data_IF_168508207718
#
_entry.id   IF_168508207718
#
_cell.length_a   1.000
_cell.length_b   1.000
_cell.length_c   1.000
_cell.angle_alpha   90.00
_cell.angle_beta   90.00
_cell.angle_gamma   90.00
#
_symmetry.space_group_name_H-M   'P 1'
#
loop_
_entity.id
_entity.type
_entity.pdbx_description
1 polymer ?
#
# COMPACT_ATOMS: atom_id res chain seq x y z
N UNK A 1 25.09 -14.01 -21.50
CA UNK A 1 25.51 -15.26 -20.86
C UNK A 1 24.73 -15.21 -19.70
N UNK A 2 24.21 -16.59 -19.40
CA UNK A 2 22.91 -16.17 -18.40
C UNK A 2 23.81 -17.51 -17.51
N UNK A 3 24.74 -16.87 -16.25
CA UNK A 3 25.25 -17.59 -15.15
C UNK A 3 24.50 -18.41 -14.63
N UNK A 4 23.87 -19.57 -14.71
CA UNK A 4 22.85 -20.23 -14.69
C UNK A 4 23.36 -21.47 -13.46
N UNK A 5 23.55 -20.73 -12.31
CA UNK A 5 24.77 -21.66 -11.39
C UNK A 5 25.62 -21.06 -10.15
N UNK A 6 26.47 -19.84 -10.35
CA UNK A 6 26.29 -18.91 -9.59
C UNK A 6 26.18 -18.05 -8.36
N UNK A 7 26.30 -18.39 -6.98
CA UNK A 7 25.16 -17.83 -6.17
C UNK A 7 25.53 -16.23 -6.26
N UNK A 8 24.36 -15.61 -6.20
CA UNK A 8 23.93 -14.58 -6.48
C UNK A 8 24.99 -12.98 -5.38
N UNK A 9 25.29 -13.93 -4.65
CA UNK A 9 25.86 -13.60 -3.59
C UNK A 9 27.42 -13.17 -4.00
N UNK A 10 28.24 -13.26 -5.70
CA UNK A 10 29.63 -13.65 -5.59
C UNK A 10 29.70 -11.58 -6.62
N UNK A 11 28.67 -11.25 -7.16
CA UNK A 11 28.75 -10.09 -7.01
C UNK A 11 29.34 -8.86 -5.93
N UNK A 12 29.35 -9.65 -5.00
CA UNK A 12 29.45 -8.71 -3.78
C UNK A 12 30.45 -8.72 -2.74
N UNK A 13 31.67 -9.51 -3.19
CA UNK A 13 33.03 -9.24 -3.06
C UNK A 13 33.68 -7.96 -2.92
N UNK A 14 34.46 -7.97 -2.19
CA UNK A 14 34.82 -6.35 -2.18
C UNK A 14 36.31 -6.24 -3.32
N UNK A 15 35.93 -6.71 -4.53
CA UNK A 15 36.94 -7.12 -5.30
C UNK A 15 35.70 -6.97 -6.89
N UNK A 16 34.74 -7.00 -6.50
CA UNK A 16 33.71 -6.71 -7.40
C UNK A 16 33.75 -5.18 -7.80
N UNK A 17 33.50 -5.03 -9.05
CA UNK A 17 33.53 -3.48 -9.67
C UNK A 17 32.09 -3.26 -9.02
N UNK A 18 32.17 -1.37 -9.07
CA UNK A 18 30.66 -1.07 -9.18
C UNK A 18 29.69 -1.12 -10.28
N UNK A 19 30.00 -1.55 -11.37
CA UNK A 19 29.50 -1.91 -12.41
C UNK A 19 29.08 -2.99 -12.21
N UNK A 20 29.82 -4.15 -11.52
CA UNK A 20 29.20 -5.46 -11.68
C UNK A 20 27.98 -5.38 -10.55
N UNK A 21 28.56 -4.94 -9.84
CA UNK A 21 27.11 -4.83 -8.50
C UNK A 21 25.77 -4.09 -8.98
N UNK A 22 26.14 -2.95 -10.13
CA UNK A 22 25.04 -2.41 -10.38
C UNK A 22 24.00 -3.11 -11.58
N UNK A 23 24.86 -4.21 -12.17
CA UNK A 23 24.17 -5.35 -12.98
C UNK A 23 23.31 -6.05 -12.01
N UNK A 24 24.05 -6.54 -11.09
CA UNK A 24 23.34 -7.75 -10.06
C UNK A 24 22.25 -6.95 -9.34
N UNK A 25 22.41 -5.97 -8.93
CA UNK A 25 21.00 -5.24 -8.09
C UNK A 25 20.13 -5.23 -9.31
N UNK A 26 20.26 -4.38 -10.30
CA UNK A 26 19.21 -4.29 -11.53
C UNK A 26 18.63 -5.79 -11.92
N UNK A 27 19.24 -7.28 -11.81
CA UNK A 27 18.57 -8.30 -12.27
C UNK A 27 17.96 -8.71 -10.90
N UNK A 28 17.89 -8.47 -10.07
CA UNK A 28 17.68 -9.03 -8.80
C UNK A 28 16.31 -7.90 -8.85
N UNK A 29 16.49 -6.99 -8.88
CA UNK A 29 15.43 -6.09 -8.73
C UNK A 29 14.01 -6.05 -10.04
N UNK A 30 14.54 -7.05 -11.59
CA UNK A 30 13.50 -7.62 -12.31
C UNK A 30 12.97 -8.78 -12.04
N UNK A 31 13.78 -9.21 -11.24
CA UNK A 31 13.50 -10.94 -10.23
C UNK A 31 12.78 -10.96 -9.32
N UNK A 32 12.68 -9.94 -8.34
CA UNK A 32 11.36 -9.48 -7.20
C UNK A 32 11.97 -9.94 -6.52
N UNK A 33 13.56 -10.05 -5.91
CA UNK A 33 14.11 -10.96 -4.96
C UNK A 33 14.62 -10.31 -3.76
N UNK A 34 13.27 -9.80 -2.88
CA UNK A 34 12.85 -8.69 -2.13
C UNK A 34 14.03 -8.89 -0.57
N UNK A 35 14.39 -10.79 -0.19
CA UNK A 35 14.84 -10.60 0.75
C UNK A 35 16.38 -10.28 0.06
N UNK A 36 16.74 -10.54 -0.60
CA UNK A 36 18.37 -9.89 -1.31
C UNK A 36 18.06 -8.75 -1.38
N UNK A 37 17.29 -7.61 -1.75
CA UNK A 37 17.05 -6.29 -1.90
C UNK A 37 17.87 -5.83 -0.31
N UNK A 38 16.86 -6.12 0.73
CA UNK A 38 17.35 -5.71 1.99
C UNK A 38 18.57 -6.40 3.12
N UNK A 39 19.07 -7.24 2.08
CA UNK A 39 20.25 -7.63 2.52
C UNK A 39 21.46 -6.98 2.29
N UNK A 40 21.28 -6.22 1.02
CA UNK A 40 22.80 -5.15 0.38
C UNK A 40 23.54 -3.83 1.25
N UNK A 41 22.61 -3.50 2.16
CA UNK A 41 23.42 -3.11 3.29
C UNK A 41 24.20 -2.99 4.07
N UNK A 42 24.07 -4.87 4.07
CA UNK A 42 25.14 -5.49 5.02
C UNK A 42 26.33 -6.06 4.17
N UNK A 43 26.78 -5.96 2.40
CA UNK A 43 27.05 -6.79 2.10
C UNK A 43 28.31 -6.27 0.43
N UNK A 44 28.11 -5.19 0.75
CA UNK A 44 29.13 -4.23 -0.44
C UNK A 44 29.55 -3.32 0.29
N UNK A 45 30.83 -2.77 -0.23
CA UNK A 45 31.49 -1.68 0.19
C UNK A 45 30.90 -0.52 0.36
N UNK A 46 31.34 0.77 1.09
CA UNK A 46 29.85 1.84 1.10
C UNK A 46 29.81 2.54 -0.17
N UNK A 47 30.30 2.81 -1.29
CA UNK A 47 30.32 3.29 -2.21
C UNK A 47 28.72 2.66 -2.89
N UNK A 48 28.71 1.25 -2.67
CA UNK A 48 27.53 0.65 -3.41
C UNK A 48 26.10 0.00 -2.91
N UNK A 49 26.52 0.25 -1.72
CA UNK A 49 25.21 0.73 -0.27
C UNK A 49 24.74 2.46 -1.24
N UNK A 50 26.07 3.02 -1.32
CA UNK A 50 25.33 4.32 -1.25
C UNK A 50 24.70 4.12 -2.70
N UNK A 51 24.98 3.94 -3.79
CA UNK A 51 24.73 3.97 -4.87
C UNK A 51 23.39 2.73 -4.95
N UNK A 52 23.37 1.96 -4.36
CA UNK A 52 21.94 0.97 -4.17
C UNK A 52 20.82 2.14 -3.22
N UNK A 53 20.96 2.64 -2.34
CA UNK A 53 19.94 3.40 -1.38
C UNK A 53 19.77 4.74 -2.61
N UNK A 54 20.90 5.48 -3.68
CA UNK A 54 20.24 6.57 -4.49
C UNK A 54 19.16 5.95 -5.08
N UNK A 55 19.77 4.98 -6.01
CA UNK A 55 18.91 4.38 -7.22
C UNK A 55 17.62 3.85 -6.62
N UNK A 56 17.34 2.64 -6.00
CA UNK A 56 16.51 2.12 -5.40
C UNK A 56 15.39 2.91 -4.45
N UNK A 57 15.72 3.73 -3.42
CA UNK A 57 14.70 4.77 -3.22
C UNK A 57 14.77 6.49 -3.56
N UNK A 58 15.15 6.40 -4.54
CA UNK A 58 15.89 7.46 -5.50
C UNK A 58 16.35 8.80 -4.48
N UNK A 59 16.09 8.39 -3.14
CA UNK A 59 16.50 9.40 -2.27
C UNK A 59 17.80 9.19 -1.05
N UNK A 60 18.62 9.78 -0.57
CA UNK A 60 19.27 9.25 0.66
C UNK A 60 18.93 9.65 2.24
N UNK A 61 17.30 10.25 1.90
CA UNK A 61 16.78 10.41 3.28
C UNK A 61 16.50 9.12 4.09
N UNK A 62 16.30 8.41 3.65
CA UNK A 62 15.85 7.26 4.41
C UNK A 62 17.20 6.60 4.96
N UNK A 63 18.31 6.74 4.49
CA UNK A 63 19.71 5.73 4.75
C UNK A 63 20.27 6.32 6.26
N UNK A 64 20.61 5.30 6.89
CA UNK A 64 21.23 5.34 7.74
C UNK A 64 22.36 5.81 8.00
N UNK A 65 23.22 6.70 8.20
CA UNK A 65 24.33 7.49 8.04
C UNK A 65 25.28 6.56 8.84
N UNK A 66 25.11 5.57 9.81
CA UNK A 66 26.44 4.34 10.23
C UNK A 66 26.51 3.82 9.25
N UNK A 67 25.82 3.50 8.23
CA UNK A 67 26.20 2.39 6.74
C UNK A 67 27.05 2.90 6.16
N UNK A 68 28.24 4.21 6.25
CA UNK A 68 29.19 4.86 5.46
C UNK A 68 29.85 5.10 6.07
N UNK A 69 30.98 4.64 5.69
CA UNK A 69 32.66 5.36 6.28
C UNK A 69 32.81 6.66 5.44
N UNK A 70 33.65 7.89 6.18
CA UNK A 70 34.34 9.10 5.71
C UNK A 70 34.25 9.18 4.71
N UNK A 71 35.87 7.80 5.05
CA UNK A 71 36.84 7.04 3.68
C UNK A 71 36.05 7.28 2.34
N UNK A 72 34.89 6.48 2.41
CA UNK A 72 34.40 6.03 0.90
C UNK A 72 33.53 6.95 0.53
N UNK A 73 33.72 8.24 1.13
CA UNK A 73 32.72 9.26 0.64
C UNK A 73 33.68 10.53 0.22
N UNK A 74 34.92 10.40 0.67
CA UNK A 74 36.23 11.28 -0.39
C UNK A 74 36.20 11.23 -1.62
N UNK A 75 36.28 9.84 -1.74
CA UNK A 75 36.89 9.38 -3.27
C UNK A 75 35.92 9.66 -4.11
N UNK A 76 34.24 9.87 -3.66
CA UNK A 76 32.93 10.00 -4.84
C UNK A 76 32.06 10.85 -4.12
N UNK A 77 32.58 11.94 -3.52
CA UNK A 77 31.82 13.49 -3.63
C UNK A 77 31.01 13.51 -4.28
N UNK A 78 31.36 13.54 -5.59
CA UNK A 78 30.92 14.47 -6.96
C UNK A 78 29.30 13.12 -7.37
N UNK A 79 29.18 11.95 -6.78
CA UNK A 79 29.05 10.59 -7.59
C UNK A 79 27.29 10.43 -6.70
N UNK A 80 27.43 11.32 -5.66
CA UNK A 80 25.72 11.04 -4.70
C UNK A 80 25.52 12.40 -4.08
N UNK A 81 24.17 12.17 -4.11
CA UNK A 81 22.80 13.46 -4.06
C UNK A 81 22.83 13.06 -1.86
N UNK A 82 24.53 13.16 -1.57
CA UNK A 82 24.42 13.35 0.07
C UNK A 82 24.14 14.68 0.53
N UNK A 83 23.62 15.63 -0.45
CA UNK A 83 23.49 16.95 -0.01
C UNK A 83 21.88 17.27 0.37
N UNK A 84 21.32 16.26 -0.04
CA UNK A 84 19.67 16.70 0.15
C UNK A 84 19.41 16.12 1.56
N UNK A 85 19.88 15.02 2.00
CA UNK A 85 20.35 14.71 3.64
C UNK A 85 20.87 15.27 4.72
N UNK A 86 20.62 16.33 5.52
CA UNK A 86 21.42 16.63 6.57
C UNK A 86 21.94 16.40 7.44
N UNK A 87 21.27 14.93 8.07
CA UNK A 87 21.76 14.14 9.00
C UNK A 87 22.67 13.18 8.77
N UNK A 88 23.19 13.38 7.64
CA UNK A 88 24.83 12.98 7.06
C UNK A 88 26.12 14.04 7.40
N UNK A 89 25.53 14.75 7.56
CA UNK A 89 26.49 16.11 7.86
C UNK A 89 27.65 16.15 9.03
N UNK A 90 27.08 15.70 10.12
CA UNK A 90 27.61 15.63 11.68
C UNK A 90 28.39 13.97 11.47
N UNK A 91 28.46 13.40 10.49
CA UNK A 91 29.32 11.97 9.97
C UNK A 91 30.32 12.33 9.25
N UNK A 92 30.21 13.25 8.69
CA UNK A 92 31.48 13.50 7.32
C UNK A 92 32.56 14.26 8.57
N UNK A 93 33.49 13.98 7.97
CA UNK A 93 35.19 14.60 7.98
C UNK A 93 34.99 16.02 7.69
N UNK A 94 35.55 17.12 8.51
CA UNK A 94 35.75 18.40 8.11
C UNK A 94 36.28 18.59 7.12
N UNK A 95 37.07 17.92 6.25
CA UNK A 95 37.37 18.39 5.07
C UNK A 95 36.14 17.89 3.97
N UNK A 96 35.49 16.73 3.96
CA UNK A 96 34.35 16.53 3.27
C UNK A 96 33.25 17.51 3.55
N UNK A 97 33.12 17.66 4.68
CA UNK A 97 31.88 18.72 5.36
C UNK A 97 32.13 20.03 4.49
N UNK A 98 33.54 20.47 4.13
CA UNK A 98 33.86 22.00 3.68
C UNK A 98 33.70 21.52 2.15
N UNK A 99 33.89 20.57 1.46
CA UNK A 99 33.70 20.20 0.01
C UNK A 99 32.31 19.95 -0.28
N UNK A 100 31.65 19.60 0.46
CA UNK A 100 30.11 19.40 0.63
C UNK A 100 29.18 20.67 0.46
N UNK A 101 29.59 21.09 1.63
CA UNK A 101 28.83 22.70 2.06
C UNK A 101 29.83 23.74 1.21
N UNK A 102 30.46 23.47 0.04
CA UNK A 102 31.01 24.35 -1.05
C UNK A 102 29.67 25.02 -2.14
N UNK A 103 29.62 26.33 -2.19
CA UNK A 103 28.54 27.38 -3.51
C UNK A 103 28.50 26.50 -4.08
N UNK A 104 29.58 26.24 -4.90
CA UNK A 104 29.83 25.53 -6.44
C UNK A 104 29.35 24.28 -6.44
N UNK A 105 29.66 23.51 -5.43
CA UNK A 105 29.09 22.12 -5.59
C UNK A 105 27.96 21.56 -5.13
N UNK A 106 27.83 22.65 -4.26
CA UNK A 106 25.90 22.60 -3.81
C UNK A 106 25.13 22.76 -4.78
N UNK A 107 25.84 23.73 -5.57
CA UNK A 107 24.63 24.01 -6.83
C UNK A 107 24.75 23.09 -8.07
N UNK A 108 26.00 22.51 -8.09
CA UNK A 108 26.09 20.97 -8.69
C UNK A 108 25.69 20.47 -8.52
N UNK A 109 25.15 19.96 -7.53
CA UNK A 109 24.57 18.42 -6.89
C UNK A 109 23.19 18.80 -6.73
N UNK A 110 22.58 19.80 -7.04
CA UNK A 110 21.58 20.40 -7.34
C UNK A 110 20.68 20.21 -5.18
N UNK A 111 21.79 20.66 -4.28
CA UNK A 111 21.41 20.46 -3.68
C UNK A 111 21.62 22.01 -3.16
N UNK A 112 20.93 22.95 -3.59
CA UNK A 112 21.10 24.32 -2.70
C UNK A 112 20.14 24.21 -1.73
N UNK A 113 18.91 23.11 -1.29
CA UNK A 113 18.11 23.00 -0.61
C UNK A 113 18.68 22.95 1.54
N UNK A 114 20.34 22.09 1.05
CA UNK A 114 21.17 22.09 2.42
C UNK A 114 21.46 22.73 2.38
N UNK A 115 21.71 23.83 1.79
CA UNK A 115 22.07 25.54 2.51
C UNK A 115 20.77 26.28 2.92
N UNK A 116 19.74 26.01 2.65
CA UNK A 116 18.32 26.48 3.16
C UNK A 116 18.24 25.95 4.07
N UNK A 117 18.56 24.67 4.73
CA UNK A 117 17.89 24.10 5.63
C UNK A 117 19.01 24.09 7.08
N UNK A 118 20.08 24.69 6.35
CA UNK A 118 21.12 24.69 7.73
C UNK A 118 20.83 26.11 8.50
N UNK A 119 20.96 26.45 9.82
CA UNK A 119 21.33 27.57 10.17
C UNK A 119 22.32 27.83 9.94
N UNK A 120 22.64 29.17 9.44
CA UNK A 120 23.80 29.88 9.29
C UNK A 120 24.69 29.48 7.48
N UNK A 121 23.40 28.73 6.93
CA UNK A 121 24.27 28.25 5.95
C UNK A 121 25.33 29.36 4.47
N UNK A 122 26.18 28.86 3.52
CA UNK A 122 26.71 29.51 3.11
C UNK A 122 25.89 30.95 1.79
N UNK A 123 26.02 31.79 1.96
CA UNK A 123 24.95 32.76 1.24
C UNK A 123 25.16 32.62 -0.45
N UNK A 124 24.00 31.31 -0.89
CA UNK A 124 24.69 31.29 -2.90
C UNK A 124 24.55 32.32 -3.59
N UNK A 125 25.32 32.12 -4.49
CA UNK A 125 25.67 33.80 -5.28
C UNK A 125 24.50 34.08 -6.32
N UNK A 126 23.71 35.07 -6.08
CA UNK A 126 22.46 35.39 -7.14
C UNK A 126 22.51 34.94 -8.60
N UNK A 127 24.13 35.08 -8.68
CA UNK A 127 24.45 34.92 -10.46
C UNK A 127 24.75 33.61 -10.75
N UNK A 128 24.03 32.98 -11.51
CA UNK A 128 24.32 31.52 -11.68
C UNK A 128 23.36 30.26 -11.54
N UNK A 129 22.37 30.44 -10.51
CA UNK A 129 21.69 29.31 -10.18
C UNK A 129 20.62 29.64 -11.43
N UNK A 130 20.47 28.91 -12.53
CA UNK A 130 19.52 28.95 -13.45
C UNK A 130 18.32 28.81 -12.76
N UNK A 131 17.55 29.75 -13.31
CA UNK A 131 15.93 29.84 -12.91
C UNK A 131 14.99 28.35 -13.22
N UNK A 132 15.70 27.99 -13.79
CA UNK A 132 14.72 26.35 -14.01
C UNK A 132 15.47 25.70 -13.38
N UNK A 133 16.52 25.44 -12.68
CA UNK A 133 17.04 24.62 -11.50
C UNK A 133 15.93 25.02 -10.09
N UNK A 134 15.96 26.22 -9.71
CA UNK A 134 15.50 26.54 -8.76
C UNK A 134 13.97 26.34 -9.05
N UNK A 135 13.05 26.29 -10.41
CA UNK A 135 11.74 26.03 -10.59
C UNK A 135 11.48 24.65 -10.09
N UNK A 136 12.68 23.48 -11.01
CA UNK A 136 12.31 22.58 -10.45
C UNK A 136 12.54 21.58 -8.96
N UNK A 137 13.84 22.38 -8.58
CA UNK A 137 14.03 22.23 -6.76
C UNK A 137 12.66 22.54 -6.13
N UNK A 138 11.93 23.82 -6.53
CA UNK A 138 10.53 24.02 -5.72
C UNK A 138 9.30 23.03 -6.29
N UNK A 139 9.27 22.58 -7.34
CA UNK A 139 8.29 21.72 -7.79
C UNK A 139 8.86 20.26 -7.09
N UNK A 140 9.67 19.80 -7.07
CA UNK A 140 10.46 18.69 -5.97
C UNK A 140 9.90 18.94 -4.61
N UNK A 141 10.56 19.99 -4.11
CA UNK A 141 10.10 20.23 -3.03
C UNK A 141 8.30 20.72 -2.36
N UNK A 142 7.68 21.12 -3.29
CA UNK A 142 5.88 21.21 -3.25
C UNK A 142 5.40 19.65 -3.27
N UNK A 143 6.06 18.92 -4.26
CA UNK A 143 5.76 17.00 -4.28
C UNK A 143 6.60 16.59 -3.00
N UNK A 144 7.15 16.60 -2.16
CA UNK A 144 7.99 16.19 -1.61
C UNK A 144 7.50 16.54 -0.55
N UNK A 145 6.76 17.68 0.05
CA UNK A 145 6.40 18.15 1.37
C UNK A 145 4.72 17.30 1.18
N UNK A 146 4.28 17.30 0.05
CA UNK A 146 2.67 16.68 -0.15
C UNK A 146 3.00 15.20 -0.76
N UNK A 147 4.47 14.42 -0.39
CA UNK A 147 4.57 13.13 -0.22
C UNK A 147 4.95 12.55 1.42
N UNK A 148 5.41 13.73 1.99
CA UNK A 148 5.47 13.84 3.26
C UNK A 148 4.35 13.88 4.24
N UNK A 149 3.31 14.62 3.86
CA UNK A 149 1.80 14.92 4.91
C UNK A 149 1.41 13.94 4.00
N UNK A 150 1.03 13.21 3.01
CA UNK A 150 0.02 12.28 2.28
C UNK A 150 0.86 10.90 2.35
N UNK A 151 0.19 10.08 3.19
CA UNK A 151 0.70 8.47 2.73
C UNK A 151 -0.58 7.88 2.33
N UNK A 152 -0.23 6.75 1.62
CA UNK A 152 -1.55 5.99 1.43
C UNK A 152 -2.64 5.68 2.76
N UNK A 153 -2.05 5.23 3.74
CA UNK A 153 -2.69 5.49 5.00
C UNK A 153 -3.99 6.43 5.19
N UNK A 154 -3.13 7.85 5.08
CA UNK A 154 -3.76 8.68 4.60
C UNK A 154 -4.79 9.39 4.34
N UNK A 155 -4.76 8.53 3.11
CA UNK A 155 -5.80 8.81 1.70
C UNK A 155 -6.61 8.30 1.80
N UNK A 156 -6.64 6.71 2.13
CA UNK A 156 -7.54 6.04 2.10
C UNK A 156 -8.54 6.49 3.64
N UNK A 157 -7.99 6.78 4.87
CA UNK A 157 -8.51 7.44 5.95
C UNK A 157 -9.69 8.61 5.32
N UNK A 158 -8.62 9.77 4.29
CA UNK A 158 -9.64 10.48 4.19
C UNK A 158 -10.66 10.15 3.16
N UNK A 159 -10.54 9.09 2.31
CA UNK A 159 -11.98 8.36 1.43
C UNK A 159 -11.00 9.64 -0.10
N UNK A 160 -9.97 9.74 -0.15
CA UNK A 160 -9.09 9.95 -1.15
C UNK A 160 -8.70 9.29 -2.29
N UNK A 161 -9.52 8.81 -3.31
CA UNK A 161 -9.04 7.96 -4.43
C UNK A 161 -8.03 9.23 -5.63
N UNK A 162 -8.15 9.77 -5.54
CA UNK A 162 -7.11 10.43 -6.25
C UNK A 162 -5.72 10.34 -6.28
N UNK A 163 -5.55 10.75 -4.97
CA UNK A 163 -3.92 10.46 -4.24
C UNK A 163 -4.02 8.83 -4.20
N UNK A 164 -4.57 8.06 -4.12
CA UNK A 164 -4.48 6.32 -4.06
C UNK A 164 -3.94 5.83 -5.54
N UNK A 165 -4.81 6.42 -6.95
CA UNK A 165 -4.73 6.06 -8.22
C UNK A 165 -3.21 6.71 -8.27
N UNK A 166 -3.17 7.97 -7.76
CA UNK A 166 -1.84 8.09 -7.94
C UNK A 166 -0.67 7.48 -7.36
N UNK A 167 -0.45 7.44 -6.20
CA UNK A 167 0.19 6.09 -5.19
C UNK A 167 0.60 4.51 -6.65
N UNK A 168 -0.61 4.32 -6.86
CA UNK A 168 -0.50 2.91 -7.16
C UNK A 168 -0.06 3.13 -9.08
N UNK A 169 -0.19 4.55 -9.64
CA UNK A 169 -0.06 4.53 -10.82
C UNK A 169 1.48 4.75 -10.83
N UNK A 170 2.35 5.16 -10.29
CA UNK A 170 3.57 5.42 -9.93
C UNK A 170 4.21 4.27 -9.18
N UNK A 171 3.83 2.70 -9.40
CA UNK A 171 4.35 1.81 -8.45
C UNK A 171 5.10 2.48 -7.17
N UNK A 172 4.96 3.61 -6.68
CA UNK A 172 5.53 3.82 -5.29
C UNK A 172 4.99 2.82 -4.34
N UNK A 173 3.72 2.36 -4.35
CA UNK A 173 3.08 1.49 -3.33
C UNK A 173 2.25 0.16 -4.01
N UNK A 174 2.58 -0.83 -3.03
CA UNK A 174 1.60 -1.67 -3.90
C UNK A 174 0.70 -2.52 -2.45
N UNK A 175 -0.29 -2.03 -3.03
CA UNK A 175 -1.66 -2.31 -1.65
C UNK A 175 -1.70 -3.74 -1.46
N UNK A 176 -1.92 -4.09 0.13
CA UNK A 176 -2.14 -5.33 0.12
C UNK A 176 -3.59 -5.40 1.17
N UNK A 177 -3.85 -6.95 1.36
CA UNK A 177 -5.03 -6.87 2.43
C UNK A 177 -5.46 -6.02 3.52
N UNK A 178 -4.33 -5.87 3.92
CA UNK A 178 -4.17 -4.78 4.83
C UNK A 178 -4.74 -3.63 4.98
N UNK A 179 -5.00 -2.95 3.92
CA UNK A 179 -5.33 -1.67 3.17
C UNK A 179 -6.55 -1.65 3.21
N UNK A 180 -7.59 -3.04 2.79
CA UNK A 180 -8.62 -3.67 2.40
C UNK A 180 -9.61 -2.81 4.21
N UNK A 181 -8.92 -3.75 4.95
CA UNK A 181 -9.53 -3.75 6.50
C UNK A 181 -9.50 -2.14 6.75
N UNK A 182 -8.18 -1.60 6.49
CA UNK A 182 -8.59 0.01 6.67
C UNK A 182 -9.66 0.84 6.29
N UNK A 183 -9.25 0.34 5.19
CA UNK A 183 -11.08 1.20 4.45
C UNK A 183 -12.03 0.72 5.10
N UNK A 184 -12.40 -0.15 5.16
CA UNK A 184 -13.00 -0.96 5.99
C UNK A 184 -13.89 -0.34 7.14
N UNK A 185 -12.64 0.05 7.82
CA UNK A 185 -12.41 0.56 9.77
C UNK A 185 -12.89 1.83 9.51
N UNK A 186 -12.25 2.70 8.56
CA UNK A 186 -12.54 3.64 8.40
C UNK A 186 -13.83 4.65 7.39
N UNK A 187 -15.15 3.50 6.94
CA UNK A 187 -16.01 3.82 5.93
C UNK A 187 -15.07 4.13 4.74
N UNK A 188 -14.25 4.59 4.34
CA UNK A 188 -14.05 4.41 3.03
C UNK A 188 -13.89 3.49 1.72
N UNK A 189 -15.28 3.86 1.52
CA UNK A 189 -15.57 3.18 0.56
C UNK A 189 -15.31 3.23 -0.28
N UNK A 190 -14.80 4.34 -1.71
CA UNK A 190 -14.83 4.46 -2.58
C UNK A 190 -13.12 4.09 -2.72
N UNK A 191 -12.33 4.31 -1.51
CA UNK A 191 -11.09 3.97 -1.40
C UNK A 191 -10.86 2.72 -1.38
N UNK A 192 -12.15 1.61 -1.07
CA UNK A 192 -12.14 0.26 -1.18
C UNK A 192 -12.15 -0.35 -2.19
N UNK A 193 -13.04 0.46 -2.84
CA UNK A 193 -13.37 0.25 -4.69
C UNK A 193 -12.23 0.35 -5.65
N UNK A 194 -11.33 1.36 -5.53
CA UNK A 194 -10.06 1.67 -6.10
C UNK A 194 -9.51 0.56 -5.48
N UNK A 195 -8.88 -0.20 -4.49
CA UNK A 195 -8.07 -0.86 -3.98
C UNK A 195 -8.59 -2.01 -4.41
N UNK A 196 -9.66 -2.64 -4.50
CA UNK A 196 -10.31 -3.44 -5.10
C UNK A 196 -10.02 -4.25 -6.43
N UNK A 197 -10.52 -3.04 -7.45
CA UNK A 197 -10.28 -2.78 -8.81
C UNK A 197 -8.69 -3.04 -8.97
N UNK A 198 -7.92 -2.50 -8.48
CA UNK A 198 -6.36 -2.72 -8.20
C UNK A 198 -5.35 -3.87 -8.11
N UNK A 199 -6.07 -4.55 -7.12
CA UNK A 199 -5.17 -5.92 -6.50
C UNK A 199 -6.24 -6.99 -7.36
N UNK A 200 -7.09 -7.00 -7.91
CA UNK A 200 -7.82 -7.85 -8.86
C UNK A 200 -7.65 -9.63 -8.50
N UNK A 201 -7.58 -9.34 -7.43
CA UNK A 201 -8.26 -10.87 -6.47
C UNK A 201 -9.38 -10.83 -5.15
N UNK A 202 -9.95 -11.94 -5.17
CA UNK A 202 -10.87 -12.24 -4.38
C UNK A 202 -10.31 -11.89 -2.89
N UNK A 203 -10.69 -11.30 -2.42
CA UNK A 203 -10.35 -11.07 -0.59
C UNK A 203 -10.80 -12.57 -0.21
N UNK A 204 -10.41 -12.49 0.98
CA UNK A 204 -9.97 -13.55 2.01
C UNK A 204 -11.86 -13.71 2.87
N UNK A 205 -12.03 -14.95 3.07
CA UNK A 205 -13.60 -15.18 3.40
C UNK A 205 -14.12 -14.17 4.36
N UNK A 206 -13.29 -13.87 5.75
CA UNK A 206 -13.20 -12.86 6.79
C UNK A 206 -13.48 -11.43 6.18
N UNK A 207 -12.84 -11.13 5.10
CA UNK A 207 -13.41 -9.67 4.69
C UNK A 207 -14.33 -9.49 3.89
N UNK A 208 -14.52 -10.98 3.17
CA UNK A 208 -16.28 -10.54 2.48
C UNK A 208 -17.62 -10.22 3.82
N UNK A 209 -17.43 -11.59 4.92
CA UNK A 209 -18.02 -11.40 5.64
C UNK A 209 -18.26 -9.97 6.31
N UNK A 210 -17.21 -9.26 6.96
CA UNK A 210 -17.22 -7.83 7.14
C UNK A 210 -17.96 -6.69 5.88
N UNK A 211 -17.59 -7.22 4.83
CA UNK A 211 -18.58 -6.33 3.91
C UNK A 211 -20.33 -6.31 4.06
N UNK A 212 -20.44 -8.12 3.80
CA UNK A 212 -21.85 -8.34 4.14
C UNK A 212 -22.06 -7.62 5.61
N UNK A 213 -21.71 -7.54 6.41
CA UNK A 213 -21.98 -7.10 7.88
C UNK A 213 -22.13 -5.54 7.67
N UNK A 214 -21.66 -4.79 6.84
CA UNK A 214 -21.56 -3.09 6.70
C UNK A 214 -22.49 -3.10 5.62
N UNK A 215 -23.39 -4.47 5.32
CA UNK A 215 -24.75 -3.56 4.17
C UNK A 215 -23.84 -3.49 2.71
N UNK A 216 -22.77 -3.59 2.12
CA UNK A 216 -21.55 -3.57 1.02
C UNK A 216 -22.03 -4.38 -0.17
N UNK A 217 -23.25 -4.63 -0.65
CA UNK A 217 -23.51 -4.93 -2.01
C UNK A 217 -22.32 -4.37 -3.44
N UNK A 218 -22.17 -3.22 -3.24
CA UNK A 218 -21.03 -2.70 -4.51
C UNK A 218 -19.91 -3.14 -4.27
N UNK A 219 -19.55 -3.50 -3.22
CA UNK A 219 -18.02 -4.06 -3.05
C UNK A 219 -17.90 -5.31 -3.71
N UNK A 220 -19.17 -6.01 -2.89
CA UNK A 220 -19.64 -7.52 -3.44
C UNK A 220 -20.00 -7.76 -5.08
N UNK A 221 -20.50 -6.78 -5.20
CA UNK A 221 -20.72 -6.65 -7.09
C UNK A 221 -18.93 -6.65 -7.98
N UNK A 222 -18.61 -5.78 -7.13
CA UNK A 222 -17.09 -5.48 -7.86
C UNK A 222 -16.18 -6.56 -7.51
N UNK A 223 -16.12 -7.20 -6.15
CA UNK A 223 -15.43 -8.68 -6.38
C UNK A 223 -15.82 -9.42 -7.27
N UNK A 224 -16.88 -9.78 -7.72
CA UNK A 224 -17.56 -10.83 -8.34
C UNK A 224 -17.07 -10.11 -10.19
N UNK A 225 -17.15 -8.72 -10.21
CA UNK A 225 -16.90 -8.46 -11.69
C UNK A 225 -14.96 -8.56 -11.97
N UNK A 226 -14.24 -8.77 -10.98
CA UNK A 226 -12.94 -8.87 -10.84
C UNK A 226 -12.90 -10.46 -11.24
N UNK A 227 -14.12 -11.36 -10.33
CA UNK A 227 -13.88 -12.81 -10.52
C UNK A 227 -14.86 -13.36 -10.75
N UNK A 228 -15.15 -13.52 -12.13
CA UNK A 228 -16.87 -13.85 -12.60
C UNK A 228 -17.57 -14.91 -11.67
N UNK A 229 -16.61 -16.03 -11.58
CA UNK A 229 -16.66 -17.17 -11.14
C UNK A 229 -16.59 -17.53 -9.70
N UNK A 230 -16.33 -16.44 -8.92
CA UNK A 230 -16.69 -15.69 -7.33
C UNK A 230 -17.93 -16.26 -7.10
N UNK A 231 -18.70 -16.53 -6.17
CA UNK A 231 -19.91 -16.83 -5.59
C UNK A 231 -19.78 -16.95 -4.26
N UNK A 232 -21.08 -16.15 -3.56
CA UNK A 232 -20.81 -16.29 -1.73
C UNK A 232 -20.91 -17.95 -1.42
N UNK A 233 -20.48 -17.79 -0.21
CA UNK A 233 -20.24 -19.22 0.33
C UNK A 233 -21.69 -19.00 1.38
N UNK A 234 -21.86 -20.51 2.32
CA UNK A 234 -22.83 -20.59 3.04
C UNK A 234 -22.75 -19.57 4.46
N UNK A 235 -21.31 -18.74 5.18
CA UNK A 235 -20.97 -18.30 6.21
C UNK A 235 -21.79 -16.75 5.64
N UNK A 236 -21.12 -16.42 4.45
CA UNK A 236 -21.18 -15.35 4.09
C UNK A 236 -23.10 -15.12 3.41
N UNK A 237 -23.41 -16.03 3.24
CA UNK A 237 -25.09 -16.24 3.19
C UNK A 237 -25.36 -15.79 4.42
N UNK A 238 -26.28 -16.48 5.40
CA UNK A 238 -25.61 -16.89 6.66
C UNK A 238 -25.18 -15.05 7.05
N UNK A 239 -24.74 -14.95 7.00
CA UNK A 239 -24.25 -13.34 7.74
C UNK A 239 -25.69 -12.00 6.94
N UNK A 240 -25.76 -12.52 6.31
CA UNK A 240 -26.90 -11.59 5.13
C UNK A 240 -27.91 -11.56 6.24
N UNK A 241 -28.20 -13.32 5.48
CA UNK A 241 -29.68 -13.41 6.89
C UNK A 241 -29.79 -12.64 7.85
N UNK A 242 -28.66 -13.02 9.01
CA UNK A 242 -28.73 -12.35 10.63
C UNK A 242 -29.06 -10.89 10.96
N UNK A 243 -28.14 -10.12 9.63
CA UNK A 243 -28.05 -8.85 9.22
C UNK A 243 -29.62 -7.88 8.50
N UNK A 244 -30.62 -8.87 8.25
CA UNK A 244 -31.36 -8.37 7.43
C UNK A 244 -31.13 -7.67 6.14
N UNK A 245 -30.01 -8.47 5.77
CA UNK A 245 -29.31 -7.22 4.25
C UNK A 245 -30.44 -8.00 3.13
N UNK A 246 -31.57 -7.38 2.75
CA UNK A 246 -32.57 -8.02 1.94
C UNK A 246 -32.05 -7.83 0.06
N UNK A 247 -31.44 -7.11 0.16
CA UNK A 247 -30.49 -6.48 -0.92
C UNK A 247 -29.62 -7.24 -2.05
N UNK A 248 -28.87 -7.78 -0.62
CA UNK A 248 -27.68 -8.95 -0.80
C UNK A 248 -28.82 -10.39 -0.55
N UNK A 249 -29.70 -10.32 -0.47
CA UNK A 249 -30.21 -11.35 -0.13
C UNK A 249 -30.44 -11.81 -1.62
N UNK A 250 -31.33 -10.98 -2.14
CA UNK A 250 -32.07 -10.85 -3.91
C UNK A 250 -30.67 -10.75 -4.84
N UNK A 251 -29.75 -10.18 -4.44
CA UNK A 251 -28.48 -10.23 -5.22
C UNK A 251 -28.66 -11.65 -5.62
N UNK A 252 -27.84 -12.82 -4.45
CA UNK A 252 -27.80 -13.74 -4.10
C UNK A 252 -28.97 -15.05 -5.10
N UNK A 253 -29.98 -14.53 -4.64
CA UNK A 253 -30.86 -15.29 -5.49
C UNK A 253 -31.13 -14.77 -6.73
N UNK A 254 -30.86 -13.87 -7.48
CA UNK A 254 -30.29 -13.07 -9.00
C UNK A 254 -29.41 -14.19 -9.59
N UNK A 255 -27.97 -14.52 -8.77
CA UNK A 255 -26.78 -15.10 -9.48
C UNK A 255 -27.10 -16.76 -8.85
N UNK A 256 -28.67 -16.91 -9.15
CA UNK A 256 -28.58 -18.65 -8.47
C UNK A 256 -28.11 -19.39 -7.09
N UNK A 257 -28.34 -18.67 -6.39
CA UNK A 257 -27.28 -19.03 -5.05
C UNK A 257 -28.25 -20.15 -4.57
N UNK A 258 -27.84 -21.38 -4.78
CA UNK A 258 -28.90 -22.34 -4.22
C UNK A 258 -28.16 -23.23 -2.52
N UNK A 259 -28.39 -21.69 -1.48
CA UNK A 259 -27.58 -21.71 -0.27
C UNK A 259 -29.22 -22.17 0.74
N UNK A 260 -29.24 -22.44 1.68
CA UNK A 260 -30.09 -22.73 2.39
C UNK A 260 -29.69 -21.97 3.70
N UNK A 261 -30.24 -21.37 4.00
CA UNK A 261 -29.72 -20.47 5.33
C UNK A 261 -30.19 -21.53 6.90
N UNK A 262 -28.61 -21.18 7.56
CA UNK A 262 -28.59 -22.13 8.72
C UNK A 262 -29.66 -22.10 9.51
N UNK A 263 -29.76 -22.52 10.64
CA UNK A 263 -30.86 -22.60 11.65
C UNK A 263 -30.62 -21.58 12.33
N UNK A 264 -29.10 -21.21 12.91
CA UNK A 264 -28.65 -20.54 13.66
C UNK A 264 -28.51 -18.85 13.01
N UNK A 265 -28.59 -19.04 12.13
CA UNK A 265 -28.74 -17.38 10.99
C UNK A 265 -29.54 -17.00 10.99
N UNK A 266 -31.16 -17.85 11.21
CA UNK A 266 -32.25 -17.54 11.51
C UNK A 266 -32.81 -17.13 13.04
N UNK A 267 -32.62 -17.66 13.45
CA UNK A 267 -32.20 -17.55 15.02
C UNK A 267 -31.94 -15.88 15.12
N UNK A 268 -30.74 -15.25 14.60
CA UNK A 268 -29.63 -14.13 14.89
C UNK A 268 -30.22 -13.76 14.43
N UNK A 269 -30.93 -13.82 12.94
CA UNK A 269 -32.16 -12.55 12.39
C UNK A 269 -33.35 -12.23 13.48
N UNK A 270 -33.84 -13.34 14.42
CA UNK A 270 -35.02 -12.78 15.27
C UNK A 270 -34.02 -12.38 16.43
N UNK A 271 -33.10 -12.47 16.86
CA UNK A 271 -32.65 -11.68 17.96
C UNK A 271 -31.89 -10.73 17.95
N UNK A 272 -31.86 -10.08 16.88
CA UNK A 272 -31.22 -9.04 16.13
C UNK A 272 -31.94 -7.80 15.29
N UNK A 273 -33.86 -8.42 15.86
CA UNK A 273 -34.63 -7.71 15.48
C UNK A 273 -35.08 -7.63 13.61
N UNK A 274 -34.23 -8.35 12.74
CA UNK A 274 -34.49 -8.59 11.14
C UNK A 274 -35.28 -9.61 11.25
N UNK A 275 -36.23 -10.38 11.78
CA UNK A 275 -36.86 -11.29 11.21
C UNK A 275 -37.90 -10.52 10.04
N UNK A 276 -38.67 -9.34 10.31
CA UNK A 276 -39.75 -8.71 9.38
C UNK A 276 -39.19 -8.55 7.83
N UNK A 277 -37.99 -8.58 7.69
CA UNK A 277 -36.75 -8.42 6.19
C UNK A 277 -36.66 -9.42 6.06
N UNK A 278 -36.30 -10.54 6.65
CA UNK A 278 -35.66 -11.93 6.23
C UNK A 278 -37.15 -12.33 5.53
N UNK A 279 -38.58 -12.61 6.78
CA UNK A 279 -39.95 -12.93 6.02
C UNK A 279 -40.14 -12.82 4.70
N UNK A 280 -40.16 -11.35 4.58
CA UNK A 280 -40.27 -10.21 3.21
C UNK A 280 -39.66 -10.77 2.08
N UNK A 281 -38.13 -11.12 2.36
CA UNK A 281 -37.07 -12.11 1.14
C UNK A 281 -37.70 -13.38 0.93
N UNK A 282 -38.04 -14.49 2.40
CA UNK A 282 -38.34 -15.35 2.23
C UNK A 282 -39.81 -15.79 1.28
N UNK A 283 -40.48 -14.89 1.29
CA UNK A 283 -41.71 -15.02 0.92
C UNK A 283 -41.83 -14.46 -0.67
N UNK A 284 -40.79 -13.41 -0.74
CA UNK A 284 -41.26 -13.23 -2.39
C UNK A 284 -39.98 -13.67 -3.03
N UNK A 285 -38.92 -14.65 -2.61
CA UNK A 285 -37.91 -15.32 -3.56
C UNK A 285 -38.93 -16.31 -4.63
N UNK A 286 -37.78 -16.64 -5.53
CA UNK A 286 -38.31 -17.16 -6.61
C UNK A 286 -37.76 -18.77 -6.79
N UNK A 287 -36.91 -19.17 -5.37
CA UNK A 287 -36.30 -20.32 -4.73
C UNK A 287 -37.54 -20.93 -3.20
N UNK A 288 -38.30 -21.70 -4.46
CA UNK A 288 -39.48 -22.74 -3.17
C UNK A 288 -38.79 -23.18 -1.95
N UNK A 289 -37.40 -23.85 -2.12
CA UNK A 289 -36.63 -23.74 -0.71
C UNK A 289 -36.79 -22.64 0.17
N UNK A 290 -36.69 -21.37 0.21
CA UNK A 290 -37.07 -20.30 1.24
C UNK A 290 -38.15 -20.27 1.29
N UNK A 291 -39.36 -20.37 0.32
CA UNK A 291 -40.19 -19.53 1.12
C UNK A 291 -40.54 -20.97 1.73
N UNK A 292 -40.22 -22.17 1.83
CA UNK A 292 -40.67 -23.20 3.12
C UNK A 292 -39.80 -22.91 4.59
N UNK A 293 -39.04 -21.81 4.60
CA UNK A 293 -38.49 -21.29 5.47
C UNK A 293 -39.34 -20.05 6.36
N UNK A 294 -40.49 -19.80 5.51
CA UNK A 294 -41.24 -18.55 6.48
C UNK A 294 -41.83 -19.23 7.81
N UNK A 295 -42.69 -20.47 7.60
CA UNK A 295 -43.30 -21.28 9.01
C UNK A 295 -42.36 -21.00 9.83
N UNK A 296 -40.99 -21.34 10.09
CA UNK A 296 -40.28 -21.95 10.87
C UNK A 296 -39.52 -20.61 11.15
N UNK A 297 -39.47 -19.87 10.54
CA UNK A 297 -39.04 -18.01 11.05
C UNK A 297 -39.99 -17.44 11.51
N UNK A 298 -41.35 -17.35 11.45
CA UNK A 298 -42.33 -17.08 12.55
C UNK A 298 -42.63 -17.93 13.76
N UNK A 299 -42.25 -18.91 13.17
CA UNK A 299 -42.39 -20.07 14.71
C UNK A 299 -41.28 -19.51 15.95
N UNK A 300 -39.76 -19.08 15.20
CA UNK A 300 -38.74 -18.79 16.68
C UNK A 300 -39.17 -17.55 16.52
N UNK A 301 -40.15 -16.31 15.80
CA UNK A 301 -40.51 -15.19 16.51
C UNK A 301 -41.32 -15.42 17.66
N UNK A 302 -42.65 -16.06 17.32
CA UNK A 302 -43.66 -15.46 17.83
C UNK A 302 -42.88 -16.61 19.95
N UNK A 303 -41.80 -17.80 19.48
CA UNK A 303 -41.17 -18.48 20.68
C UNK A 303 -40.72 -17.21 21.81
N UNK A 304 -39.55 -16.36 20.71
CA UNK A 304 -39.11 -15.10 21.38
C UNK A 304 -40.11 -14.57 22.20
N UNK A 305 -40.87 -14.12 21.36
CA UNK A 305 -42.39 -12.95 21.71
C UNK A 305 -42.89 -13.58 23.05
N UNK A 306 -43.00 -15.02 23.28
CA UNK A 306 -43.60 -15.21 24.50
C UNK A 306 -42.51 -15.82 25.59
N UNK A 307 -41.48 -15.40 25.61
CA UNK A 307 -40.44 -15.51 26.44
C UNK A 307 -40.02 -13.96 27.35
N UNK A 308 -40.63 -13.00 27.13
CA UNK A 308 -40.53 -11.56 27.53
C UNK A 308 -41.50 -11.19 28.50
#
# INVERSE_FOLDING_TARGET
>A
MVFAGSDPYQGFSEECTLCDFQEVVKVAMEHGDVDFLEAIPFMGSAEKRVWYFAKHYGTMWGMDPELILSDDLEQNVPAITFADNPAVLPFLTESLRSIVMDPGNLLRYDAANLAFTLPGGPELPAQGVEHLAVIRNMKLLRERKRRVLVTPLTAIQKDDTKVIRYFLKCNNWTPDQAFLYVAIACNAWESLLVLLEWMKEVPSNGFIIQLVKRDRLDALKAIRSISPDWKPNYDQFDAAISHGHVDILEWCDSINLKIIPSMEALKSAVELGQAEAVMQFLSTSTSEQYRRLVPILSTIQSLKESQI
#
